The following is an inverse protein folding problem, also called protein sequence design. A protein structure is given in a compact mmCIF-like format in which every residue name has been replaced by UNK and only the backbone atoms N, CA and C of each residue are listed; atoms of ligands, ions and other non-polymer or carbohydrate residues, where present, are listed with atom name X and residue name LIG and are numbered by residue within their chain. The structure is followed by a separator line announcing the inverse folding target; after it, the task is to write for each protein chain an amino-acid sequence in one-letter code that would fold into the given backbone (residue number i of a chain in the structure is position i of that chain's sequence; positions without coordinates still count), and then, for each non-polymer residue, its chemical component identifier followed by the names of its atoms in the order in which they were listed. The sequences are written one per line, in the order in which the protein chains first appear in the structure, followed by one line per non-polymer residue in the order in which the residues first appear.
data_IF_167941121598
#
_entry.id   IF_167941121598
#
_cell.length_a   1.000
_cell.length_b   1.000
_cell.length_c   1.000
_cell.angle_alpha   90.00
_cell.angle_beta   90.00
_cell.angle_gamma   90.00
#
_symmetry.space_group_name_H-M   'P 1'
#
loop_
_entity.id
_entity.type
_entity.pdbx_description
1 polymer ?
#
# COMPACT_ATOMS: atom_id res chain seq x y z
N UNK A 1 13.88 -16.13 -9.13
CA UNK A 1 12.55 -16.50 -8.78
C UNK A 1 11.93 -15.48 -7.79
N UNK A 2 10.99 -14.74 -8.04
CA UNK A 2 10.38 -14.02 -7.25
C UNK A 2 10.04 -14.31 -5.80
N UNK A 3 10.83 -13.72 -4.51
CA UNK A 3 10.77 -13.79 -3.49
C UNK A 3 9.17 -13.42 -2.74
N UNK A 4 8.57 -12.04 -3.46
CA UNK A 4 7.80 -11.62 -2.82
C UNK A 4 6.36 -12.28 -3.00
N UNK A 5 5.80 -13.04 -1.46
CA UNK A 5 4.42 -13.52 -1.72
C UNK A 5 2.93 -13.08 -1.16
N UNK A 6 3.44 -11.79 -0.06
CA UNK A 6 1.91 -10.68 0.11
C UNK A 6 2.61 -9.69 -0.40
N UNK A 7 1.07 -9.24 -0.31
CA UNK A 7 0.67 -7.27 -0.93
C UNK A 7 0.35 -6.70 0.88
N UNK A 8 1.14 -5.90 1.40
CA UNK A 8 0.53 -5.21 2.45
C UNK A 8 0.00 -4.18 1.40
N UNK A 9 -1.74 -4.13 1.88
CA UNK A 9 -2.18 -2.47 1.15
C UNK A 9 -2.68 -1.78 2.66
N UNK A 10 -2.79 -0.60 2.10
CA UNK A 10 -3.20 0.34 3.20
C UNK A 10 -3.89 1.59 2.31
N UNK A 11 -5.12 1.66 2.19
CA UNK A 11 -6.40 2.90 2.07
C UNK A 11 -6.70 3.78 2.95
N UNK A 12 -5.86 4.96 2.64
CA UNK A 12 -5.78 6.47 3.65
C UNK A 12 -6.79 7.05 2.95
N UNK A 13 -7.62 7.55 3.88
CA UNK A 13 -8.22 9.05 3.50
C UNK A 13 -7.89 10.16 4.73
N UNK A 14 -7.58 11.49 4.41
CA UNK A 14 -6.94 12.58 4.97
C UNK A 14 -8.25 12.96 5.69
N UNK A 15 -8.79 13.25 7.02
CA UNK A 15 -9.96 13.86 7.37
C UNK A 15 -10.14 15.38 7.13
N UNK A 16 -8.76 16.14 7.17
CA UNK A 16 -9.03 17.42 7.14
C UNK A 16 -7.99 18.16 5.70
N UNK A 17 -8.49 18.34 4.72
CA UNK A 17 -8.11 18.86 3.77
C UNK A 17 -6.51 19.33 3.09
N UNK A 18 -6.56 20.57 4.32
CA UNK A 18 -5.19 21.17 4.88
C UNK A 18 -3.77 20.38 5.04
N UNK A 19 -4.29 19.38 5.59
CA UNK A 19 -3.48 18.63 6.38
C UNK A 19 -2.48 17.33 4.99
N UNK A 20 -3.11 17.84 3.41
CA UNK A 20 -2.63 16.87 2.82
C UNK A 20 -1.10 16.90 2.48
N UNK A 21 -0.48 17.90 3.10
CA UNK A 21 0.87 18.73 2.42
C UNK A 21 1.70 17.86 3.71
N UNK A 22 1.15 18.61 5.04
CA UNK A 22 2.01 17.54 6.27
C UNK A 22 1.96 15.99 6.44
N UNK A 23 0.65 15.47 5.97
CA UNK A 23 0.52 13.91 5.13
C UNK A 23 1.85 13.39 4.54
N UNK A 24 2.04 14.13 3.43
CA UNK A 24 2.62 13.74 2.83
C UNK A 24 3.86 13.44 3.16
N UNK A 25 4.73 14.85 3.52
CA UNK A 25 5.70 14.68 4.60
C UNK A 25 6.23 13.95 5.46
N UNK A 26 5.61 13.47 6.61
CA UNK A 26 5.24 12.65 7.47
C UNK A 26 5.43 11.12 6.54
N UNK A 27 4.82 10.95 6.02
CA UNK A 27 4.55 9.55 5.40
C UNK A 27 6.01 9.36 4.33
N UNK A 28 6.64 10.17 3.74
CA UNK A 28 7.61 9.54 3.11
C UNK A 28 8.97 9.59 3.57
N UNK A 29 8.79 11.05 4.42
CA UNK A 29 10.21 11.06 5.37
C UNK A 29 10.35 11.02 6.84
N UNK A 30 9.57 10.07 7.26
CA UNK A 30 9.25 9.48 8.60
C UNK A 30 8.65 7.97 8.30
N UNK A 31 7.20 7.79 8.19
CA UNK A 31 6.46 6.64 8.35
C UNK A 31 7.17 5.60 7.36
N UNK A 32 7.17 6.02 5.96
CA UNK A 32 7.45 4.47 5.45
C UNK A 32 8.96 4.19 5.04
N UNK A 33 9.98 5.19 5.37
CA UNK A 33 10.99 4.72 5.71
C UNK A 33 11.53 4.12 6.93
N UNK A 34 10.31 4.10 7.87
CA UNK A 34 10.67 3.04 9.28
C UNK A 34 10.53 1.70 9.00
N UNK A 35 9.68 1.25 7.65
CA UNK A 35 9.42 -0.14 7.51
C UNK A 35 10.70 -0.84 6.38
N UNK A 36 11.16 0.08 5.86
CA UNK A 36 12.18 -0.50 5.01
C UNK A 36 13.59 -1.52 5.29
N UNK A 37 13.91 -1.22 6.96
CA UNK A 37 14.71 -1.69 7.44
C UNK A 37 14.46 -3.23 8.37
N UNK A 38 13.03 -3.81 7.82
CA UNK A 38 12.48 -4.65 8.58
C UNK A 38 12.51 -6.00 7.89
N UNK A 39 13.39 -6.97 7.97
CA UNK A 39 13.70 -7.92 7.21
C UNK A 39 12.56 -8.34 5.98
N UNK A 40 12.40 -8.74 5.50
CA UNK A 40 10.82 -9.49 4.79
C UNK A 40 10.30 -8.38 4.14
N UNK A 41 10.38 -6.96 4.09
CA UNK A 41 10.05 -6.00 3.47
C UNK A 41 10.71 -5.67 2.25
N UNK A 42 10.30 -6.12 1.13
CA UNK A 42 11.40 -6.03 -0.04
C UNK A 42 10.60 -4.84 -1.33
N UNK A 43 10.18 -4.05 -0.81
CA UNK A 43 9.64 -2.93 -1.15
C UNK A 43 8.07 -1.96 -0.43
N UNK A 44 8.55 -0.63 -0.64
CA UNK A 44 6.94 -0.29 -0.93
C UNK A 44 6.46 0.71 -1.80
N UNK A 45 5.30 0.92 -2.10
CA UNK A 45 5.16 1.96 -3.03
C UNK A 45 3.73 2.68 -2.58
N UNK A 46 3.79 4.18 -3.14
CA UNK A 46 2.85 4.71 -2.43
C UNK A 46 1.84 5.49 -3.98
N UNK A 47 0.77 5.82 -3.75
CA UNK A 47 0.02 6.74 -4.79
C UNK A 47 -0.65 7.75 -4.22
N UNK A 48 -1.17 8.83 -4.82
CA UNK A 48 -1.95 9.55 -4.30
C UNK A 48 -3.69 9.69 -5.68
N UNK A 49 -4.68 9.49 -4.91
CA UNK A 49 -6.06 8.95 -5.84
C UNK A 49 -6.07 10.59 -6.34
N UNK A 50 -5.41 11.34 -7.24
CA UNK A 50 -6.20 12.79 -7.69
C UNK A 50 -7.52 13.41 -7.92
N UNK A 51 -7.47 14.52 -7.99
CA UNK A 51 -9.28 14.43 -9.00
C UNK A 51 -9.20 13.82 -10.07
N UNK A 52 -8.38 13.58 -10.92
CA UNK A 52 -8.61 12.80 -12.27
C UNK A 52 -8.62 11.41 -11.97
N UNK A 53 -8.12 11.19 -11.15
CA UNK A 53 -8.07 9.07 -10.38
C UNK A 53 -9.24 9.38 -10.10
N UNK A 54 -9.86 9.93 -9.36
CA UNK A 54 -11.46 9.46 -9.41
C UNK A 54 -12.02 9.96 -9.84
N UNK A 55 -12.21 10.88 -11.14
CA UNK A 55 -13.37 10.77 -11.83
C UNK A 55 -13.11 9.59 -13.07
N UNK A 56 -11.83 9.14 -12.71
CA UNK A 56 -11.36 7.66 -13.95
C UNK A 56 -11.68 6.28 -13.30
N UNK A 57 -12.40 6.52 -12.04
CA UNK A 57 -12.93 5.24 -11.15
C UNK A 57 -13.95 4.65 -11.94
N UNK A 58 -13.73 2.92 -12.58
CA UNK A 58 -15.16 2.29 -13.23
C UNK A 58 -15.96 1.88 -12.39
N UNK A 59 -16.12 2.04 -10.21
CA UNK A 59 -16.85 1.76 -9.68
C UNK A 59 -16.54 2.63 -8.53
N UNK A 60 -17.68 3.36 -7.99
CA UNK A 60 -18.02 4.29 -6.66
C UNK A 60 -18.56 3.38 -5.69
N UNK A 61 -17.86 3.49 -4.73
CA UNK A 61 -18.69 2.55 -3.32
C UNK A 61 -17.92 3.94 -2.07
N UNK A 62 -19.06 3.32 -0.97
CA UNK A 62 -18.90 4.63 0.24
C UNK A 62 -17.66 4.05 0.64
N UNK A 63 -17.54 2.81 0.91
CA UNK A 63 -15.91 2.65 1.45
C UNK A 63 -14.80 3.03 1.16
N UNK A 64 -14.96 2.98 -0.74
CA UNK A 64 -13.66 3.38 -1.32
C UNK A 64 -13.42 5.00 -1.69
N UNK A 65 -14.99 5.72 -2.34
CA UNK A 65 -14.72 6.83 -2.63
C UNK A 65 -13.99 8.01 -1.83
N UNK A 66 -13.93 7.75 -0.24
CA UNK A 66 -12.95 8.51 0.67
C UNK A 66 -11.46 8.44 0.61
N UNK A 67 -11.32 7.39 -0.29
CA UNK A 67 -9.73 7.02 -0.45
C UNK A 67 -8.59 8.04 -1.08
N UNK A 68 -8.03 8.77 -0.26
CA UNK A 68 -6.81 9.57 -1.07
C UNK A 68 -5.59 8.81 -1.11
N UNK A 69 -5.37 8.06 -0.66
CA UNK A 69 -3.90 7.15 -0.82
C UNK A 69 -4.15 5.71 -1.10
N UNK A 70 -3.21 4.94 -1.34
CA UNK A 70 -2.75 3.74 -0.95
C UNK A 70 -1.50 3.73 -1.12
N UNK A 71 -1.21 2.47 0.01
CA UNK A 71 0.29 2.07 -0.05
C UNK A 71 0.35 0.88 -0.24
N UNK A 72 1.84 0.47 -0.52
CA UNK A 72 1.62 -1.44 -1.09
C UNK A 72 3.19 -1.35 -0.01
N UNK A 73 3.07 -2.46 0.94
CA UNK A 73 4.42 -2.80 1.04
C UNK A 73 4.46 -4.58 0.36
N UNK A 74 5.68 -4.41 -0.17
CA UNK A 74 5.67 -6.53 -0.91
C UNK A 74 6.37 -6.92 0.04
N UNK A 75 6.28 -7.82 0.23
CA UNK A 75 6.54 -8.88 1.69
C UNK A 75 6.76 -10.33 1.20
N UNK A 76 7.94 -10.65 1.61
CA UNK A 76 8.80 -12.19 1.62
C UNK A 76 8.66 -12.94 2.64
N UNK A 77 8.87 -14.23 2.59
CA UNK A 77 9.17 -15.36 3.49
C UNK A 77 10.41 -14.62 4.45
N UNK A 78 10.16 -15.20 5.81
CA UNK A 78 9.27 -15.98 6.21
C UNK A 78 7.86 -14.83 6.49
N UNK A 79 7.14 -15.32 5.99
CA UNK A 79 5.67 -14.46 6.22
C UNK A 79 5.32 -13.96 7.56
N UNK A 80 5.53 -14.86 8.31
CA UNK A 80 4.46 -14.63 10.06
C UNK A 80 5.42 -14.01 10.82
N UNK A 81 7.09 -14.08 10.41
CA UNK A 81 7.72 -13.03 11.26
C UNK A 81 7.93 -11.27 10.58
N UNK A 82 8.01 -11.57 9.33
CA UNK A 82 7.30 -10.25 8.56
C UNK A 82 6.30 -9.98 8.89
N UNK A 83 4.68 -10.26 8.90
CA UNK A 83 3.66 -9.20 9.19
C UNK A 83 4.26 -9.49 10.75
N UNK A 84 4.19 -9.90 11.83
CA UNK A 84 4.69 -9.89 13.24
C UNK A 84 5.56 -8.02 13.38
N UNK A 85 6.59 -8.28 12.72
CA UNK A 85 7.54 -7.26 12.76
C UNK A 85 6.83 -5.98 12.34
N UNK A 86 6.22 -5.86 11.27
CA UNK A 86 5.64 -4.81 10.71
C UNK A 86 4.82 -4.44 11.74
N UNK A 87 3.93 -5.33 11.62
CA UNK A 87 3.09 -5.02 13.19
C UNK A 87 2.94 -4.28 14.66
N UNK A 88 4.08 -4.81 15.08
CA UNK A 88 5.05 -4.27 16.23
C UNK A 88 5.44 -3.51 15.68
N UNK A 89 6.12 -2.89 14.90
CA UNK A 89 6.50 -1.70 14.62
C UNK A 89 5.39 -0.56 14.57
N UNK A 90 4.77 -0.76 13.89
CA UNK A 90 3.39 -0.28 13.92
C UNK A 90 2.76 0.07 15.28
N UNK A 91 2.65 -0.84 16.30
CA UNK A 91 2.24 -0.37 17.71
C UNK A 91 3.11 0.58 18.00
N UNK A 92 4.46 0.00 18.19
CA UNK A 92 5.83 1.22 18.80
C UNK A 92 5.26 2.35 18.10
N UNK A 93 5.60 2.57 17.14
CA UNK A 93 5.50 4.22 16.50
C UNK A 93 3.64 4.87 17.05
N UNK A 94 2.99 4.02 17.50
CA UNK A 94 1.80 4.72 17.52
C UNK A 94 2.07 5.15 18.92
N UNK A 95 2.35 4.36 20.24
CA UNK A 95 2.82 4.78 21.31
C UNK A 95 3.63 5.73 21.52
N UNK A 96 4.59 5.82 20.31
CA UNK A 96 5.32 7.24 21.01
C UNK A 96 4.66 9.02 20.13
N UNK A 97 3.03 8.33 19.78
CA UNK A 97 2.84 9.68 19.03
C UNK A 97 3.59 9.65 17.36
N UNK A 98 3.66 9.13 16.89
CA UNK A 98 4.08 9.51 15.39
C UNK A 98 3.61 9.08 14.59
N UNK A 99 2.36 8.75 14.77
CA UNK A 99 1.01 8.58 13.45
C UNK A 99 0.43 10.28 13.53
N UNK A 100 0.41 10.29 12.07
CA UNK A 100 -0.06 11.40 11.55
C UNK A 100 -1.64 11.38 12.24
N UNK A 101 -2.26 12.69 13.07
CA UNK A 101 -4.03 12.83 13.67
C UNK A 101 -4.91 12.78 12.27
N UNK A 102 -4.29 13.33 11.26
CA UNK A 102 -5.81 13.53 10.31
C UNK A 102 -6.01 12.19 9.51
N UNK A 103 -5.14 11.68 9.70
CA UNK A 103 -5.21 10.55 8.57
C UNK A 103 -6.39 9.13 9.31
N UNK A 104 -7.05 8.28 8.39
CA UNK A 104 -8.43 7.50 8.57
C UNK A 104 -7.78 6.11 7.83
N UNK A 105 -7.36 5.09 8.49
CA UNK A 105 -7.12 3.61 7.44
C UNK A 105 -8.61 3.43 7.26
N UNK A 106 -8.70 3.24 6.26
CA UNK A 106 -10.31 2.68 5.43
C UNK A 106 -10.36 1.11 5.45
N UNK A 107 -9.44 0.74 4.81
CA UNK A 107 -8.88 -0.55 4.65
C UNK A 107 -8.10 -1.19 4.58
N UNK A 108 -7.55 -2.31 5.22
CA UNK A 108 -6.00 -2.44 4.80
C UNK A 108 -6.33 -3.78 5.28
N UNK A 109 -4.78 -4.77 4.78
CA UNK A 109 -4.43 -6.04 4.86
C UNK A 109 -3.46 -6.75 4.07
N UNK A 110 -3.10 -8.20 4.66
CA UNK A 110 -2.14 -8.43 3.83
C UNK A 110 -2.97 -9.34 2.70
N UNK A 111 -2.26 -9.40 1.39
CA UNK A 111 -3.06 -9.96 0.22
C UNK A 111 -2.07 -10.91 -0.24
N UNK A 112 -2.51 -12.42 -0.59
CA UNK A 112 -1.51 -13.20 -0.93
C UNK A 112 -1.41 -12.92 -2.63
N UNK A 113 -0.11 -13.01 -3.21
CA UNK A 113 0.00 -12.66 -4.30
C UNK A 113 -0.62 -14.37 -5.25
N UNK A 114 -1.36 -14.72 -5.79
CA UNK A 114 -1.96 -15.73 -6.42
C UNK A 114 -1.77 -16.13 -7.81
N UNK A 115 -1.27 -15.13 -8.50
CA UNK A 115 -1.13 -14.61 -9.80
C UNK A 115 0.26 -13.20 -10.37
N UNK A 116 0.89 -13.44 -11.67
CA UNK A 116 0.94 -12.14 -12.04
C UNK A 116 1.65 -12.66 -13.59
N UNK A 117 1.40 -11.05 -14.04
CA UNK A 117 1.24 -11.21 -15.66
C UNK A 117 2.38 -10.13 -15.81
N UNK A 118 2.73 -10.63 -16.80
CA UNK A 118 3.46 -8.65 -17.23
C UNK A 118 2.84 -8.82 -19.13
N UNK A 119 2.94 -7.36 -19.24
CA UNK A 119 2.06 -7.09 -20.56
C UNK A 119 2.57 -7.67 -21.76
N UNK A 120 2.38 -8.01 -22.80
CA UNK A 120 3.37 -8.61 -23.96
C UNK A 120 4.32 -7.32 -24.50
N UNK A 121 3.70 -6.51 -24.16
CA UNK A 121 4.68 -5.68 -24.93
C UNK A 121 5.97 -5.06 -24.26
N UNK A 122 6.01 -5.48 -23.22
CA UNK A 122 7.45 -5.00 -22.11
C UNK A 122 7.80 -6.16 -21.96
N UNK A 123 9.35 -5.56 -22.49
CA UNK A 123 10.34 -7.19 -22.50
C UNK A 123 11.38 -7.09 -20.93
N UNK A 124 10.32 -7.16 -19.82
CA UNK A 124 10.84 -7.97 -18.45
C UNK A 124 9.57 -9.26 -18.10
N UNK A 125 10.22 -10.18 -17.42
CA UNK A 125 9.31 -10.81 -16.63
C UNK A 125 8.52 -9.77 -15.71
N UNK A 126 7.48 -10.76 -15.50
CA UNK A 126 6.40 -10.33 -14.32
C UNK A 126 7.34 -10.25 -12.87
N UNK A 127 7.92 -11.12 -13.08
CA UNK A 127 8.54 -11.04 -11.50
C UNK A 127 9.19 -9.69 -11.77
N UNK A 128 10.00 -8.98 -12.41
CA UNK A 128 10.81 -7.74 -12.54
C UNK A 128 9.87 -6.77 -12.21
N UNK A 129 8.80 -6.64 -12.98
CA UNK A 129 7.51 -5.48 -12.47
C UNK A 129 7.66 -4.94 -11.04
N UNK A 130 7.86 -5.32 -10.31
CA UNK A 130 7.69 -4.31 -9.05
C UNK A 130 9.24 -3.83 -8.69
N UNK A 131 9.95 -4.02 -9.36
CA UNK A 131 11.38 -3.98 -8.92
C UNK A 131 11.28 -1.99 -9.70
N UNK A 132 10.60 -1.92 -11.17
CA UNK A 132 10.39 -0.87 -11.90
C UNK A 132 9.74 0.26 -11.10
N UNK A 133 10.41 1.51 -11.99
CA UNK A 133 9.33 2.88 -11.21
C UNK A 133 7.75 2.64 -11.79
N UNK A 134 6.70 3.46 -11.14
CA UNK A 134 5.80 3.07 -11.19
C UNK A 134 5.65 4.97 -11.60
N UNK A 135 4.67 4.21 -12.37
CA UNK A 135 2.91 5.97 -12.39
C UNK A 135 2.53 5.84 -11.61
N UNK A 136 1.71 4.53 -11.60
CA UNK A 136 0.03 4.97 -11.23
C UNK A 136 -0.17 3.30 -10.96
N UNK A 137 -1.08 3.00 -10.20
CA UNK A 137 -1.77 1.90 -10.38
C UNK A 137 -2.91 1.90 -10.39
N UNK A 138 -3.86 0.95 -10.74
CA UNK A 138 -5.07 0.58 -10.99
C UNK A 138 -5.55 -0.65 -10.40
N UNK A 139 -6.42 -0.25 -9.23
CA UNK A 139 -6.95 -1.11 -8.08
C UNK A 139 -8.37 -1.82 -8.22
N UNK A 140 -8.60 -3.31 -8.35
CA UNK A 140 -9.37 -3.61 -8.31
C UNK A 140 -10.12 -5.11 -6.61
N UNK A 141 -11.02 -4.21 -5.82
CA UNK A 141 -11.21 -4.99 -4.96
C UNK A 141 -12.16 -5.81 -5.21
N UNK A 142 -12.55 -6.99 -4.57
CA UNK A 142 -13.54 -7.79 -5.32
C UNK A 142 -14.17 -8.93 -3.84
N UNK A 143 -15.27 -8.82 -3.15
CA UNK A 143 -15.46 -9.99 -2.18
C UNK A 143 -15.98 -11.10 -3.22
N UNK A 144 -15.41 -12.11 -2.85
CA UNK A 144 -15.39 -13.42 -3.19
C UNK A 144 -16.57 -14.30 -2.29
N UNK A 145 -17.77 -14.55 -2.63
CA UNK A 145 -18.89 -15.36 -1.86
C UNK A 145 -17.96 -16.88 -1.39
N UNK A 146 -17.81 -17.18 -0.51
CA UNK A 146 -17.68 -18.78 -0.10
C UNK A 146 -18.64 -19.60 -1.43
N UNK A 147 -18.52 -19.99 -2.04
CA UNK A 147 -19.31 -21.05 -2.85
C UNK A 147 -19.77 -22.20 -1.73
#
# INVERSE_FOLDING_TARGET
MNKIKVGFFSFTEITDPKEHHAYNEWHQLDHMPEQFPLPGIARGDRWVSTPACRRARAVSAPLLDPIHYVTLYLMTEPLDDTLRDFVDLGGALRELGRFHLHRRGLMGGAFYRVKEYASPRVLVSAESIPARPQRGVYITVQDVSPD
#
